data_IF_917958839877
#
_entry.id   IF_917958839877
#
_cell.length_a   1.000
_cell.length_b   1.000
_cell.length_c   1.000
_cell.angle_alpha   90.00
_cell.angle_beta   90.00
_cell.angle_gamma   90.00
#
_symmetry.space_group_name_H-M   'P 1'
#
loop_
_entity.id
_entity.type
_entity.pdbx_description
1 polymer ?
#
# COMPACT_ATOMS: atom_id res chain seq x y z
N UNK A 1 11.35 -3.28 15.79
CA UNK A 1 10.44 -4.01 15.36
C UNK A 1 10.04 -4.17 13.93
N UNK A 2 10.64 -4.74 12.58
CA UNK A 2 9.77 -4.20 11.84
C UNK A 2 8.29 -3.71 11.01
N UNK A 3 7.86 -3.00 11.06
CA UNK A 3 6.46 -2.57 10.92
C UNK A 3 6.14 -2.41 9.41
N UNK A 4 4.88 -2.12 8.77
CA UNK A 4 4.67 -1.64 7.57
C UNK A 4 4.14 0.01 7.82
N UNK A 5 4.70 0.36 7.09
CA UNK A 5 4.99 2.40 6.86
C UNK A 5 3.62 2.39 6.22
N UNK A 6 2.41 2.93 6.95
CA UNK A 6 1.29 3.40 6.11
C UNK A 6 1.29 4.23 6.02
N UNK A 7 1.56 5.41 6.35
CA UNK A 7 2.08 6.96 6.08
C UNK A 7 2.84 6.86 4.70
N UNK A 8 4.00 6.26 4.98
CA UNK A 8 5.14 6.46 3.46
C UNK A 8 4.15 5.70 2.27
N UNK A 9 3.20 4.39 2.29
CA UNK A 9 2.38 4.26 1.44
C UNK A 9 1.14 4.99 0.80
N UNK A 10 1.07 5.93 1.55
CA UNK A 10 -0.14 6.76 1.27
C UNK A 10 0.52 8.01 0.48
N UNK A 11 1.39 7.97 1.31
CA UNK A 11 2.54 9.33 0.74
C UNK A 11 2.83 9.31 -0.78
N UNK A 12 3.61 8.00 -0.98
CA UNK A 12 3.81 7.21 -2.14
C UNK A 12 2.55 7.23 -3.26
N UNK A 13 1.50 7.00 -2.80
CA UNK A 13 0.24 7.00 -4.28
C UNK A 13 -0.10 8.37 -4.18
N UNK A 14 -0.01 9.38 -3.13
CA UNK A 14 -0.28 10.26 -3.78
C UNK A 14 0.89 11.50 -4.45
N UNK A 15 2.11 11.11 -4.11
CA UNK A 15 2.89 11.66 -5.05
C UNK A 15 2.79 11.12 -6.68
N UNK A 16 2.50 9.72 -6.46
CA UNK A 16 2.15 9.37 -8.19
C UNK A 16 1.02 9.95 -8.83
N UNK A 17 0.06 10.11 -7.82
CA UNK A 17 -1.20 10.58 -8.42
C UNK A 17 -2.52 9.40 -8.16
N UNK A 18 -2.04 8.55 -8.02
CA UNK A 18 -2.97 7.38 -7.40
C UNK A 18 -4.09 7.39 -6.67
N UNK A 19 -5.04 7.20 -7.18
CA UNK A 19 -6.41 7.00 -6.27
C UNK A 19 -6.50 5.62 -5.14
N UNK A 20 -6.86 5.13 -4.56
CA UNK A 20 -7.53 4.62 -3.33
C UNK A 20 -7.97 3.28 -4.54
N UNK A 21 -8.88 3.49 -5.33
CA UNK A 21 -9.71 2.92 -6.34
C UNK A 21 -8.49 2.20 -7.08
N UNK A 22 -7.16 3.13 -7.50
CA UNK A 22 -6.43 2.70 -8.96
C UNK A 22 -5.29 1.37 -8.00
N UNK A 23 -4.93 1.42 -6.49
CA UNK A 23 -4.23 0.57 -5.87
C UNK A 23 -5.07 -0.64 -5.62
N UNK A 24 -6.49 0.03 -5.21
CA UNK A 24 -7.47 -1.32 -5.48
C UNK A 24 -7.87 -2.25 -6.46
N UNK A 25 -8.12 -2.20 -7.41
CA UNK A 25 -7.86 -2.87 -8.54
C UNK A 25 -6.66 -3.44 -8.77
N UNK A 26 -5.29 -2.91 -8.43
CA UNK A 26 -4.36 -3.47 -8.60
C UNK A 26 -4.46 -5.02 -7.94
N UNK A 27 -4.48 -4.89 -7.04
CA UNK A 27 -4.75 -5.83 -5.59
C UNK A 27 -6.04 -6.38 -6.08
N UNK A 28 -6.75 -6.63 -7.17
CA UNK A 28 -7.59 -7.21 -7.47
C UNK A 28 -8.92 -7.05 -6.67
N UNK A 29 -9.44 -6.14 -6.13
CA UNK A 29 -10.28 -5.35 -4.87
C UNK A 29 -11.18 -5.12 -6.00
N UNK A 30 -13.15 -5.06 -5.92
CA UNK A 30 -13.75 -4.77 -7.00
C UNK A 30 -14.21 -3.11 -6.50
N UNK A 31 -13.53 -2.80 -5.26
CA UNK A 31 -14.56 -1.86 -4.84
C UNK A 31 -12.96 -0.75 -3.98
N UNK A 32 -12.55 0.32 -4.05
CA UNK A 32 -11.92 1.33 -2.99
C UNK A 32 -11.87 0.72 -1.70
N UNK A 33 -12.97 0.74 -1.10
CA UNK A 33 -13.09 0.29 0.36
C UNK A 33 -11.83 -1.18 1.11
N UNK A 34 -11.58 -2.06 -0.16
CA UNK A 34 -10.66 -2.75 0.83
C UNK A 34 -9.44 -2.45 0.79
N UNK A 35 -9.39 -1.58 0.08
CA UNK A 35 -7.39 -0.73 -0.22
C UNK A 35 -7.57 0.12 0.96
N UNK A 36 -8.40 0.77 1.05
CA UNK A 36 -8.80 1.98 1.83
C UNK A 36 -8.93 1.76 3.67
N UNK A 37 -9.53 -0.13 3.52
CA UNK A 37 -9.07 -0.28 5.13
C UNK A 37 -7.22 -1.15 5.34
N UNK A 38 -6.56 -1.11 4.20
CA UNK A 38 -5.20 -1.57 4.05
C UNK A 38 -4.69 -0.18 4.70
N UNK A 39 -4.84 0.69 4.19
CA UNK A 39 -4.13 2.02 3.86
C UNK A 39 -4.03 2.82 5.71
N UNK A 40 -5.94 2.87 5.64
CA UNK A 40 -6.15 3.24 7.73
C UNK A 40 -5.35 2.62 8.51
N UNK A 41 -4.79 1.03 7.98
CA UNK A 41 -4.45 -0.02 9.21
C UNK A 41 -5.43 -0.80 9.97
N UNK A 42 -7.15 -0.63 9.49
CA UNK A 42 -8.14 -1.47 10.09
C UNK A 42 -7.82 -2.92 9.41
N UNK A 43 -7.60 -3.43 8.46
CA UNK A 43 -6.59 -4.71 7.99
C UNK A 43 -5.42 -4.79 7.84
N UNK A 44 -4.78 -5.97 7.56
CA UNK A 44 -3.22 -5.78 7.56
C UNK A 44 -2.52 -5.99 6.33
N UNK A 45 -2.00 -5.75 5.64
CA UNK A 45 -0.73 -5.92 4.51
C UNK A 45 -0.42 -7.11 4.69
N UNK A 46 -0.98 -7.59 3.38
CA UNK A 46 -0.52 -9.09 3.56
C UNK A 46 0.80 -9.34 2.54
N UNK A 47 1.80 -10.39 2.63
CA UNK A 47 3.33 -9.97 1.84
C UNK A 47 2.71 -10.13 0.35
N UNK A 48 2.50 -10.67 -0.13
CA UNK A 48 2.03 -10.67 -1.76
C UNK A 48 1.24 -9.51 -1.81
N UNK A 49 0.34 -8.84 -1.08
CA UNK A 49 -0.26 -7.49 -1.18
C UNK A 49 0.80 -6.46 -1.10
N UNK A 50 1.64 -6.66 -0.66
CA UNK A 50 2.81 -5.78 -0.53
C UNK A 50 4.01 -5.83 -1.44
N UNK A 51 4.28 -6.69 -2.15
CA UNK A 51 5.32 -6.91 -3.48
C UNK A 51 4.09 -5.99 -4.60
N UNK A 52 2.90 -6.10 -4.99
CA UNK A 52 2.06 -5.47 -5.98
C UNK A 52 1.97 -4.23 -5.60
N UNK A 53 2.13 -3.63 -4.33
CA UNK A 53 2.10 -2.35 -4.01
C UNK A 53 3.65 -1.38 -3.94
N UNK A 54 4.13 -2.50 -4.19
CA UNK A 54 5.75 -2.12 -4.05
C UNK A 54 6.37 -1.86 -5.58
N UNK A 55 5.35 -2.88 -6.38
CA UNK A 55 5.56 -2.86 -7.91
C UNK A 55 5.26 -1.03 -8.17
N UNK A 56 3.83 -1.04 -8.13
CA UNK A 56 2.95 0.25 -8.55
C UNK A 56 3.19 1.32 -8.09
N UNK A 57 4.01 1.50 -6.92
CA UNK A 57 4.37 2.69 -6.28
C UNK A 57 6.24 2.73 -6.06
N UNK A 58 6.76 1.74 -7.61
CA UNK A 58 8.01 1.92 -7.76
C UNK A 58 9.02 2.29 -6.95
N UNK A 59 9.19 1.35 -6.16
CA UNK A 59 9.99 1.07 -4.65
C UNK A 59 10.20 -0.20 -4.53
N UNK A 60 11.65 -0.78 -3.71
CA UNK A 60 11.67 -1.62 -3.12
C UNK A 60 10.62 -2.30 -2.03
N UNK A 61 9.97 -3.62 -1.98
CA UNK A 61 8.72 -4.24 -1.10
C UNK A 61 9.96 -3.59 0.28
N UNK A 62 11.30 -3.45 0.80
CA UNK A 62 12.11 -3.04 1.83
C UNK A 62 11.55 -1.37 2.55
N UNK A 63 11.87 -0.78 1.45
CA UNK A 63 11.26 1.06 1.54
C UNK A 63 10.12 0.74 2.15
N UNK A 64 8.79 0.31 2.14
CA UNK A 64 7.67 0.04 2.69
C UNK A 64 7.38 -0.15 4.05
N UNK A 65 8.74 -0.45 4.62
CA UNK A 65 8.50 -0.92 6.24
C UNK A 65 9.44 0.23 6.75
N UNK A 66 8.48 0.39 7.95
CA UNK A 66 9.11 1.50 8.82
C UNK A 66 9.86 0.61 10.41
N UNK A 67 11.36 1.24 10.13
CA UNK A 67 12.45 0.79 11.07
C UNK A 67 13.53 1.94 10.84
N UNK A 68 13.67 2.63 11.69
CA UNK A 68 14.91 2.45 12.66
C UNK A 68 16.23 1.25 12.65
#
# INVERSE_FOLDING_TARGET
MLKIDLEKIKMLRKEKRLSQSDLANCLGYKTPIGYHYLESGRCQIKADQLVVLAKELGVEVRELFSGN
#
